data_IF_296345087114
#
_entry.id   IF_296345087114
#
_cell.length_a   1.000
_cell.length_b   1.000
_cell.length_c   1.000
_cell.angle_alpha   90.00
_cell.angle_beta   90.00
_cell.angle_gamma   90.00
#
_symmetry.space_group_name_H-M   'P 1'
#
loop_
_entity.id
_entity.type
_entity.pdbx_description
1 polymer ?
#
# COMPACT_ATOMS: atom_id res chain seq x y z
N UNK A 1 24.22 -15.50 5.72
CA UNK A 1 24.07 -14.66 4.87
C UNK A 1 22.71 -14.28 4.96
N UNK A 2 22.66 -13.54 6.36
CA UNK A 2 20.92 -12.78 6.41
C UNK A 2 20.83 -11.47 5.40
N UNK A 3 20.00 -11.71 4.91
CA UNK A 3 20.11 -11.28 3.74
C UNK A 3 19.32 -9.45 3.74
N UNK A 4 20.34 -8.23 3.59
CA UNK A 4 20.24 -7.34 4.04
C UNK A 4 18.98 -6.47 3.22
N UNK A 5 17.48 -7.02 3.11
CA UNK A 5 16.12 -6.01 2.91
C UNK A 5 15.45 -6.42 3.68
N UNK A 6 14.36 -5.34 3.39
CA UNK A 6 13.13 -5.02 4.54
C UNK A 6 12.10 -5.43 4.43
N UNK A 7 11.63 -6.10 3.09
CA UNK A 7 10.75 -7.11 2.93
C UNK A 7 10.61 -7.87 1.49
N UNK A 8 10.28 -9.08 1.79
CA UNK A 8 9.81 -10.30 0.51
C UNK A 8 8.97 -10.27 -0.41
N UNK A 9 9.10 -10.01 -2.07
CA UNK A 9 8.44 -10.04 -2.94
C UNK A 9 8.02 -11.59 -3.21
N UNK A 10 7.08 -12.54 -3.20
CA UNK A 10 6.31 -13.60 -3.10
C UNK A 10 5.72 -13.57 -4.54
N UNK A 11 6.19 -15.15 -4.97
CA UNK A 11 6.04 -15.29 -6.64
C UNK A 11 4.86 -16.34 -6.34
N UNK A 12 4.01 -16.23 -7.52
CA UNK A 12 3.01 -17.83 -7.73
C UNK A 12 4.19 -18.69 -7.81
N UNK A 13 2.94 -20.10 -8.22
CA UNK A 13 3.60 -21.07 -8.73
C UNK A 13 4.48 -21.00 -10.05
N UNK A 14 3.93 -20.30 -10.81
CA UNK A 14 3.77 -20.30 -12.52
C UNK A 14 5.52 -18.91 -12.29
N UNK A 15 5.54 -18.94 -11.45
CA UNK A 15 6.62 -17.65 -11.26
C UNK A 15 6.07 -16.28 -11.54
N UNK A 16 5.32 -15.68 -11.50
CA UNK A 16 4.50 -14.34 -11.53
C UNK A 16 4.52 -13.69 -10.01
N UNK A 17 4.35 -11.97 -10.66
CA UNK A 17 4.20 -11.83 -9.03
C UNK A 17 3.27 -11.84 -8.67
N UNK A 18 3.43 -11.91 -6.86
CA UNK A 18 1.73 -11.77 -6.15
C UNK A 18 2.24 -10.81 -5.58
N UNK A 19 2.32 -10.97 -4.50
CA UNK A 19 2.54 -9.83 -3.34
C UNK A 19 3.35 -10.13 -2.65
N UNK A 20 3.63 -9.13 -1.34
CA UNK A 20 4.58 -9.37 -0.16
C UNK A 20 3.90 -10.13 1.48
N UNK A 21 4.50 -10.33 1.97
CA UNK A 21 4.53 -11.12 3.30
C UNK A 21 2.80 -10.79 4.31
N UNK A 22 2.63 -8.73 3.74
CA UNK A 22 1.78 -7.92 4.43
C UNK A 22 1.05 -6.73 3.51
N UNK A 23 0.90 -6.87 2.54
CA UNK A 23 0.66 -6.05 1.53
C UNK A 23 0.95 -6.55 0.03
N UNK A 24 -0.03 -6.17 -0.52
CA UNK A 24 0.02 -5.96 -2.42
C UNK A 24 1.01 -5.17 -2.64
N UNK A 25 1.21 -5.63 -4.08
CA UNK A 25 2.41 -4.86 -5.03
C UNK A 25 1.57 -4.15 -5.77
N UNK A 26 1.89 -2.92 -6.53
CA UNK A 26 1.66 -1.79 -7.15
C UNK A 26 2.44 -1.47 -8.10
N UNK A 27 2.97 -1.13 -9.68
CA UNK A 27 4.15 -0.85 -10.16
C UNK A 27 3.70 0.28 -11.13
N UNK A 28 4.80 0.63 -11.36
CA UNK A 28 4.33 2.13 -12.93
C UNK A 28 5.41 1.88 -13.92
N UNK A 29 4.88 1.57 -14.97
CA UNK A 29 5.69 1.22 -16.40
C UNK A 29 4.91 1.94 -17.38
N UNK A 30 5.86 2.61 -18.21
CA UNK A 30 4.84 3.60 -19.22
C UNK A 30 3.98 4.16 -18.89
N UNK A 31 3.77 4.82 -17.97
CA UNK A 31 3.16 5.91 -17.47
C UNK A 31 1.75 5.13 -16.68
N UNK A 32 1.91 3.87 -16.67
CA UNK A 32 0.90 2.96 -16.40
C UNK A 32 0.79 2.07 -15.01
N UNK A 33 0.02 2.42 -14.53
CA UNK A 33 -0.56 1.43 -13.15
C UNK A 33 -1.00 0.21 -13.26
N UNK A 34 0.18 -0.82 -12.95
CA UNK A 34 0.14 -2.28 -12.67
C UNK A 34 -0.06 -2.92 -11.60
N UNK A 35 -0.88 -3.85 -11.42
CA UNK A 35 -0.76 -4.84 -10.32
C UNK A 35 -1.09 -6.49 -10.75
N UNK A 36 -1.29 -7.36 -9.69
CA UNK A 36 -1.27 -8.38 -10.10
C UNK A 36 -2.82 -8.76 -10.16
N UNK A 37 -3.48 -9.38 -10.40
CA UNK A 37 -4.83 -9.73 -10.57
C UNK A 37 -5.04 -10.19 -9.49
N UNK A 38 -6.49 -10.47 -8.57
CA UNK A 38 -7.12 -11.09 -7.74
C UNK A 38 -6.83 -12.71 -7.91
N UNK A 39 -6.99 -13.00 -9.57
CA UNK A 39 -6.55 -14.45 -9.38
C UNK A 39 -5.30 -14.74 -9.24
N UNK A 40 -4.20 -13.92 -9.00
CA UNK A 40 -3.09 -13.88 -9.07
C UNK A 40 -1.61 -14.66 -7.51
N UNK A 41 -2.87 -15.22 -6.52
CA UNK A 41 -2.86 -15.25 -5.31
C UNK A 41 -2.54 -14.12 -4.70
N UNK A 42 -3.27 -13.51 -4.70
CA UNK A 42 -2.98 -12.24 -3.86
C UNK A 42 -4.28 -12.17 -3.14
N UNK A 43 -4.28 -11.38 -1.51
CA UNK A 43 -5.44 -11.16 -0.94
C UNK A 43 -5.91 -9.59 -2.04
N UNK A 44 -7.24 -10.01 -1.77
CA UNK A 44 -8.48 -9.07 -2.12
C UNK A 44 -8.80 -7.80 -1.48
N UNK A 45 -7.17 -6.81 -1.40
CA UNK A 45 -6.99 -5.84 -0.37
C UNK A 45 -7.76 -4.57 -0.74
N UNK A 46 -8.54 -4.34 0.80
CA UNK A 46 -9.42 -3.07 0.53
C UNK A 46 -8.82 -1.77 -0.16
N UNK A 47 -7.12 -1.69 0.56
CA UNK A 47 -6.52 -0.65 0.30
C UNK A 47 -6.04 -0.63 -0.91
N UNK A 48 -5.72 -1.77 -1.83
CA UNK A 48 -5.65 -1.96 -3.42
C UNK A 48 -6.61 -1.52 -4.41
N UNK A 49 -7.78 -1.41 -3.59
CA UNK A 49 -9.24 -1.29 -4.85
C UNK A 49 -9.57 -0.36 -4.68
N UNK A 50 -9.02 0.83 -3.07
CA UNK A 50 -9.22 2.34 -2.80
C UNK A 50 -8.03 2.88 -3.66
N UNK A 51 -6.65 2.42 -3.73
CA UNK A 51 -5.55 2.55 -4.68
C UNK A 51 -5.94 2.86 -6.00
N UNK A 52 -6.60 1.87 -6.45
CA UNK A 52 -7.37 1.64 -7.86
C UNK A 52 -8.24 2.57 -8.04
N UNK A 53 -9.29 2.88 -7.33
CA UNK A 53 -10.05 4.27 -7.20
C UNK A 53 -9.80 5.45 -7.59
N UNK A 54 -8.39 6.20 -6.86
CA UNK A 54 -8.38 7.03 -6.09
C UNK A 54 -6.68 7.46 -7.58
N UNK A 55 -6.33 6.27 -8.09
CA UNK A 55 -5.40 7.00 -9.25
C UNK A 55 -6.69 6.97 -10.46
N UNK A 56 -7.55 6.67 -10.43
CA UNK A 56 -8.33 6.71 -12.04
C UNK A 56 -9.20 8.79 -11.78
N UNK A 57 -9.43 8.31 -10.42
CA UNK A 57 -10.27 9.39 -9.73
C UNK A 57 -9.75 10.95 -9.96
N UNK A 58 -8.40 10.70 -9.13
CA UNK A 58 -7.78 11.99 -8.71
C UNK A 58 -6.66 12.31 -9.19
N UNK A 59 -5.80 11.32 -9.78
CA UNK A 59 -4.39 11.24 -10.65
C UNK A 59 -4.54 10.66 -12.47
N UNK A 60 -5.54 10.61 -12.69
CA UNK A 60 -6.14 10.43 -14.07
C UNK A 60 -4.67 9.46 -14.81
N UNK A 61 -4.35 8.48 -13.21
CA UNK A 61 -3.54 7.29 -13.73
C UNK A 61 -4.57 6.30 -14.37
N UNK A 62 -4.13 5.52 -15.46
CA UNK A 62 -4.77 4.08 -16.18
C UNK A 62 -4.26 2.88 -14.98
N UNK A 63 -4.94 1.92 -14.48
CA UNK A 63 -4.52 0.80 -13.86
C UNK A 63 -4.97 -0.21 -14.74
N UNK A 64 -3.86 -1.30 -14.88
CA UNK A 64 -3.95 -2.33 -15.54
C UNK A 64 -3.37 -3.75 -14.39
N UNK A 65 -4.90 -4.26 -13.69
CA UNK A 65 -4.32 -5.59 -13.43
C UNK A 65 -4.46 -6.81 -14.02
N UNK A 66 -2.96 -7.16 -14.52
CA UNK A 66 -2.40 -8.21 -14.92
C UNK A 66 -1.23 -8.99 -14.53
N UNK A 67 -0.80 -10.18 -14.95
CA UNK A 67 0.05 -10.73 -14.39
C UNK A 67 1.54 -9.97 -14.85
N UNK A 68 2.15 -10.05 -14.04
CA UNK A 68 3.45 -9.04 -14.04
C UNK A 68 4.59 -10.52 -13.97
N UNK A 69 5.95 -9.82 -14.65
CA UNK A 69 6.89 -10.67 -14.51
C UNK A 69 8.17 -10.38 -13.30
N UNK A 70 8.69 -11.22 -12.66
CA UNK A 70 9.48 -10.86 -11.50
C UNK A 70 10.40 -9.40 -12.52
N UNK A 71 10.99 -10.35 -13.49
CA UNK A 71 12.11 -9.21 -14.24
C UNK A 71 11.96 -7.67 -15.06
N UNK A 72 10.33 -7.61 -14.72
CA UNK A 72 9.86 -6.29 -15.23
C UNK A 72 9.16 -5.34 -14.10
N UNK A 73 10.21 -6.14 -12.71
CA UNK A 73 9.88 -5.26 -11.64
C UNK A 73 11.04 -3.71 -11.74
N UNK A 74 12.12 -4.60 -12.44
CA UNK A 74 13.36 -4.05 -12.83
C UNK A 74 13.49 -3.08 -13.56
N UNK A 75 12.04 -2.90 -14.58
CA UNK A 75 12.08 -1.57 -15.78
C UNK A 75 11.20 -0.47 -15.09
N UNK A 76 10.68 -0.71 -14.46
CA UNK A 76 9.58 0.54 -13.55
C UNK A 76 10.06 1.30 -13.47
N UNK A 77 9.26 2.44 -13.43
CA UNK A 77 9.64 4.05 -12.70
C UNK A 77 9.34 3.93 -11.49
N UNK A 78 8.76 3.03 -10.98
CA UNK A 78 8.12 3.38 -9.42
C UNK A 78 7.59 2.06 -9.01
N UNK A 79 7.88 1.11 -7.67
CA UNK A 79 6.91 0.33 -8.03
C UNK A 79 6.85 0.87 -5.74
N UNK A 80 5.36 0.35 -5.76
CA UNK A 80 5.15 0.62 -4.18
C UNK A 80 4.31 -0.55 -3.47
N UNK A 81 4.12 -1.04 -2.15
CA UNK A 81 3.19 -1.71 -1.59
C UNK A 81 2.59 -1.13 -1.18
N UNK A 82 0.74 -1.93 -0.84
CA UNK A 82 0.40 -1.36 -0.26
C UNK A 82 -0.92 -2.21 0.36
N UNK A 83 -1.00 -1.61 1.87
CA UNK A 83 -2.04 -2.27 2.33
C UNK A 83 -2.20 -1.64 4.10
N UNK A 84 -3.70 -1.85 4.68
CA UNK A 84 -3.99 -0.75 5.82
C UNK A 84 -2.88 -0.61 6.43
N UNK A 85 -1.64 -1.54 7.08
CA UNK A 85 -0.84 -1.23 7.92
C UNK A 85 0.55 -0.49 7.11
N UNK A 86 0.80 -0.92 5.82
CA UNK A 86 1.65 -0.36 4.84
C UNK A 86 1.43 0.46 3.91
N UNK A 87 -0.21 1.44 4.22
CA UNK A 87 -0.58 2.32 3.66
C UNK A 87 -0.17 2.41 2.15
N UNK A 88 0.50 3.30 1.83
CA UNK A 88 0.98 3.19 -0.01
C UNK A 88 2.92 3.60 0.51
N UNK A 89 3.55 1.94 0.15
CA UNK A 89 4.80 2.52 1.09
C UNK A 89 6.01 1.88 -0.47
N UNK A 90 6.75 3.21 -1.35
CA UNK A 90 7.43 2.98 -1.91
C UNK A 90 8.84 2.10 -1.78
N UNK A 91 8.94 1.44 -3.33
CA UNK A 91 9.88 0.66 -2.83
C UNK A 91 11.36 0.78 -3.87
N UNK A 92 12.11 1.22 -3.61
CA UNK A 92 13.45 1.79 -4.36
C UNK A 92 14.27 1.20 -4.68
N UNK A 93 14.17 0.05 -4.33
CA UNK A 93 15.59 -1.39 -4.43
C UNK A 93 15.30 -2.37 -4.65
N UNK A 94 14.69 -3.64 -5.86
CA UNK A 94 14.51 -5.15 -5.83
C UNK A 94 15.47 -5.67 -6.29
N UNK A 95 16.51 -6.61 -5.39
CA UNK A 95 17.15 -7.45 -5.83
C UNK A 95 18.66 -7.31 -5.62
N UNK A 96 18.88 -6.16 -5.31
CA UNK A 96 20.17 -5.04 -6.04
C UNK A 96 19.97 -4.26 -6.97
N UNK A 97 18.74 -4.04 -7.82
CA UNK A 97 18.48 -3.00 -8.83
C UNK A 97 17.88 -2.09 -7.83
N UNK A 98 18.04 -0.89 -8.66
CA UNK A 98 17.41 0.44 -8.72
C UNK A 98 16.44 0.56 -8.93
N UNK A 99 14.99 0.94 -8.38
CA UNK A 99 13.76 1.33 -9.24
C UNK A 99 13.87 2.45 -9.64
N UNK A 100 13.48 2.96 -10.75
CA UNK A 100 13.41 3.94 -11.54
C UNK A 100 15.09 4.86 -11.39
N UNK A 101 15.01 5.99 -10.81
CA UNK A 101 16.06 6.27 -10.33
C UNK A 101 17.19 5.97 -8.41
N UNK A 102 16.30 5.35 -8.02
CA UNK A 102 16.22 4.89 -6.93
C UNK A 102 16.18 6.02 -5.91
N UNK A 103 15.09 6.16 -5.94
CA UNK A 103 14.26 7.45 -5.21
C UNK A 103 12.92 7.03 -5.13
N UNK A 104 12.52 7.75 -4.10
CA UNK A 104 10.71 7.46 -3.88
C UNK A 104 10.16 8.21 -5.45
N UNK A 105 9.39 8.29 -5.86
CA UNK A 105 9.22 8.61 -7.01
C UNK A 105 7.84 9.68 -7.05
N UNK A 106 7.38 10.14 -8.04
CA UNK A 106 6.43 11.22 -7.90
C UNK A 106 5.20 11.24 -7.74
N UNK A 107 5.05 9.82 -8.56
CA UNK A 107 3.51 9.35 -8.79
C UNK A 107 3.37 8.50 -7.24
N UNK A 108 3.86 7.54 -6.93
CA UNK A 108 3.79 7.02 -5.52
C UNK A 108 3.61 7.87 -4.20
N UNK A 109 4.26 9.07 -4.15
CA UNK A 109 3.89 9.96 -3.20
C UNK A 109 2.52 10.66 -3.73
N UNK A 110 2.51 11.68 -4.63
CA UNK A 110 0.92 12.01 -4.71
C UNK A 110 -0.03 10.88 -4.42
N UNK A 111 -0.03 9.67 -5.00
CA UNK A 111 -0.99 8.55 -4.33
C UNK A 111 -0.95 8.69 -2.84
N UNK A 112 0.00 8.80 -2.13
CA UNK A 112 0.71 8.44 -0.71
C UNK A 112 -0.74 9.71 -0.67
N UNK A 113 -0.23 10.79 -0.70
CA UNK A 113 -0.99 12.07 0.07
C UNK A 113 -2.63 12.64 -0.58
N UNK A 114 -2.75 11.49 -1.24
CA UNK A 114 -4.28 11.22 -1.98
C UNK A 114 -5.08 10.44 -0.70
N UNK A 115 -4.34 9.40 -0.42
CA UNK A 115 -4.80 8.35 0.40
C UNK A 115 -4.84 9.33 2.07
N UNK A 116 -3.83 9.43 1.93
CA UNK A 116 -3.46 10.21 3.71
C UNK A 116 -5.01 11.32 3.55
N UNK A 117 -4.80 11.96 2.72
CA UNK A 117 -6.16 13.22 2.69
C UNK A 117 -7.59 12.49 2.44
N UNK A 118 -7.82 11.32 1.81
CA UNK A 118 -9.23 10.38 2.13
C UNK A 118 -9.35 9.89 3.02
N UNK A 119 -8.80 9.53 3.98
CA UNK A 119 -8.42 8.25 4.90
C UNK A 119 -8.55 9.45 6.39
N UNK A 120 -8.24 10.40 6.15
CA UNK A 120 -8.39 11.65 7.13
C UNK A 120 -9.40 12.45 7.10
N UNK A 121 -10.61 12.22 6.04
CA UNK A 121 -11.61 12.94 5.82
C UNK A 121 -11.34 14.23 5.57
N UNK A 122 -10.10 15.11 4.16
CA UNK A 122 -9.92 16.47 3.95
C UNK A 122 -10.39 15.98 2.26
N UNK A 123 -10.94 14.67 2.02
CA UNK A 123 -11.61 14.97 0.44
C UNK A 123 -13.25 14.62 0.72
N UNK A 124 -13.74 15.64 1.06
CA UNK A 124 -15.16 15.40 0.77
C UNK A 124 -15.71 14.21 0.23
N UNK A 125 -15.88 13.85 -1.00
CA UNK A 125 -16.09 13.00 -1.87
C UNK A 125 -16.05 11.52 -1.58
N UNK A 126 -14.96 11.36 -0.25
CA UNK A 126 -15.11 10.33 0.55
C UNK A 126 -15.44 9.97 1.51
N UNK A 127 -15.91 10.98 1.95
CA UNK A 127 -16.29 10.95 3.60
C UNK A 127 -16.82 9.55 3.60
N UNK A 128 -17.90 8.70 3.05
CA UNK A 128 -18.53 7.92 2.89
C UNK A 128 -17.44 6.37 2.93
N UNK A 129 -16.05 6.51 3.47
CA UNK A 129 -15.37 5.58 3.59
C UNK A 129 -15.00 5.52 4.99
N UNK A 130 -15.51 7.12 5.86
CA UNK A 130 -15.50 7.20 6.84
C UNK A 130 -16.38 6.83 8.10
N UNK A 131 -16.01 5.86 8.87
CA UNK A 131 -16.71 5.87 10.21
C UNK A 131 -16.67 7.15 11.37
N UNK A 132 -17.16 7.76 11.81
CA UNK A 132 -16.97 8.55 12.89
C UNK A 132 -16.69 7.96 13.95
N UNK A 133 -15.64 7.57 14.74
CA UNK A 133 -15.82 7.30 16.04
C UNK A 133 -15.63 8.11 16.93
N UNK A 134 -16.49 8.10 18.17
CA UNK A 134 -16.66 8.66 19.28
C UNK A 134 -15.30 8.38 20.42
N UNK A 135 -14.36 8.62 20.50
CA UNK A 135 -13.45 7.81 21.79
C UNK A 135 -13.73 9.34 23.36
N UNK A 136 -14.19 8.66 23.88
CA UNK A 136 -14.58 9.77 24.74
C UNK A 136 -13.16 8.79 26.50
N UNK A 137 -12.06 9.76 26.22
CA UNK A 137 -11.11 9.21 27.11
C UNK A 137 -11.46 9.00 28.59
N UNK A 138 -11.30 8.41 29.30
CA UNK A 138 -11.60 8.17 31.10
C UNK A 138 -10.80 9.58 31.18
N UNK A 139 -11.54 10.13 32.25
CA UNK A 139 -10.16 10.83 33.24
C UNK A 139 -9.50 10.53 34.24
N UNK A 140 -8.20 10.64 34.73
CA UNK A 140 -7.52 9.94 35.67
C UNK A 140 -8.03 9.94 36.90
N UNK A 141 -9.21 10.69 37.34
CA UNK A 141 -9.98 10.66 38.66
C UNK A 141 -11.24 9.06 38.88
N UNK A 142 -11.45 8.53 37.15
CA UNK A 142 -12.09 7.54 37.33
C UNK A 142 -11.10 6.01 37.76
N UNK A 143 -10.14 6.30 37.86
CA UNK A 143 -9.44 5.11 38.11
C UNK A 143 -9.18 4.92 40.02
N UNK A 144 -10.40 4.17 40.35
CA UNK A 144 -10.22 3.65 41.65
C UNK A 144 -9.59 2.24 41.75
N UNK A 145 -7.84 2.34 41.93
CA UNK A 145 -7.47 1.44 41.56
C UNK A 145 -7.67 -0.05 42.71
N UNK A 146 -8.20 -0.84 42.92
CA UNK A 146 -8.38 -1.97 43.41
C UNK A 146 -7.58 -2.27 45.07
N UNK A 147 -7.74 -1.49 45.71
CA UNK A 147 -7.13 -2.12 47.24
C UNK A 147 -6.95 -3.56 47.29
N UNK A 148 -6.05 -4.30 46.90
CA UNK A 148 -5.58 -5.30 47.82
C UNK A 148 -5.43 -5.04 49.50
N UNK A 149 -6.33 -5.99 49.70
CA UNK A 149 -6.18 -6.10 51.23
C UNK A 149 -5.83 -7.81 51.09
N UNK A 150 -4.48 -7.56 52.17
CA UNK A 150 -3.48 -8.14 52.67
C UNK A 150 -4.32 -9.19 54.04
#
# INVERSE_FOLDING_TARGET
MLTAFDEAILLTREGKVAESAGACLMAIRDGVVITPTITGSILESVTRATLIELCETELNLEVQQREIDRTELYLCEEVFLCGSGYEVTPIVNIDGFSIGDGKVGAKSRALFETYDAATRGRLPQYTHWLTAGVVRLRERHDLQLPTFRG
#
